data_IF_741424528100
#
_entry.id   IF_741424528100
#
_cell.length_a   1.000
_cell.length_b   1.000
_cell.length_c   1.000
_cell.angle_alpha   90.00
_cell.angle_beta   90.00
_cell.angle_gamma   90.00
#
_symmetry.space_group_name_H-M   'P 1'
#
loop_
_entity.id
_entity.type
_entity.pdbx_description
1 polymer ?
#
# COMPACT_ATOMS: atom_id res chain seq x y z
N UNK A 1 2.14 -1.76 7.54
CA UNK A 1 1.15 -1.80 6.76
C UNK A 1 1.02 -0.95 5.91
N UNK A 2 1.37 -1.29 4.27
CA UNK A 2 1.83 -0.62 3.13
C UNK A 2 0.72 -0.55 1.81
N UNK A 3 0.32 0.35 1.87
CA UNK A 3 -0.73 0.45 0.89
C UNK A 3 0.15 1.07 -0.86
N UNK A 4 -0.40 0.30 -1.26
CA UNK A 4 0.50 0.57 -3.04
C UNK A 4 -0.92 0.87 -4.12
N UNK A 5 -0.27 1.56 -5.19
CA UNK A 5 -1.36 1.45 -6.48
C UNK A 5 -0.09 0.74 -7.59
N UNK A 6 -1.29 0.04 -8.21
CA UNK A 6 -0.31 -0.47 -9.61
C UNK A 6 -0.55 0.71 -10.74
N UNK A 7 0.58 0.97 -11.14
CA UNK A 7 0.53 1.47 -12.21
C UNK A 7 1.67 1.16 -13.32
N UNK A 8 1.53 1.50 -14.20
CA UNK A 8 2.10 0.49 -15.85
C UNK A 8 3.06 -0.51 -15.18
N UNK A 9 2.19 -1.61 -14.41
CA UNK A 9 2.55 -3.11 -14.18
C UNK A 9 3.34 -3.02 -12.68
N UNK A 10 4.01 -1.75 -12.26
CA UNK A 10 4.77 -2.04 -11.20
C UNK A 10 3.74 -1.37 -10.07
N UNK A 11 4.46 -1.67 -8.51
CA UNK A 11 3.85 -1.30 -7.64
C UNK A 11 4.64 -0.04 -7.04
N UNK A 12 3.66 0.77 -6.90
CA UNK A 12 4.46 1.91 -6.21
C UNK A 12 4.07 2.57 -4.79
N UNK A 13 4.40 3.09 -4.24
CA UNK A 13 4.07 3.20 -2.58
C UNK A 13 3.22 4.19 -2.30
N UNK A 14 2.30 4.65 -1.77
CA UNK A 14 1.37 5.29 -1.64
C UNK A 14 1.04 5.99 -0.30
N UNK A 15 1.03 5.01 0.54
CA UNK A 15 1.06 5.37 1.93
C UNK A 15 1.40 3.74 2.85
N UNK A 16 1.86 4.59 4.17
CA UNK A 16 2.10 3.40 5.68
C UNK A 16 0.90 3.46 6.40
N UNK A 17 0.16 2.58 6.68
CA UNK A 17 -0.41 3.00 8.23
C UNK A 17 -0.13 1.64 9.11
N UNK A 18 -0.83 2.42 10.65
CA UNK A 18 -0.84 1.24 11.45
C UNK A 18 -1.17 0.21 11.08
N UNK A 19 -0.61 -0.77 12.51
CA UNK A 19 -0.94 -2.72 11.74
C UNK A 19 -2.37 -3.12 12.04
N UNK A 20 -3.01 -1.98 12.98
CA UNK A 20 -4.79 -2.50 13.45
C UNK A 20 -5.51 -2.07 12.21
N UNK A 21 -4.71 -0.50 11.61
CA UNK A 21 -5.68 0.11 10.45
C UNK A 21 -6.40 -0.82 9.19
N UNK A 22 -7.62 -0.85 9.04
CA UNK A 22 -8.21 -2.15 7.94
C UNK A 22 -8.41 -0.79 6.34
N UNK A 23 -8.70 0.17 7.05
CA UNK A 23 -9.15 0.85 5.99
C UNK A 23 -8.53 1.96 5.95
N UNK A 24 -8.24 2.49 4.62
CA UNK A 24 -7.19 3.50 4.19
C UNK A 24 -8.01 4.34 2.78
N UNK A 25 -7.79 5.78 3.34
CA UNK A 25 -8.81 6.57 2.05
C UNK A 25 -7.53 7.60 1.17
N UNK A 26 -7.51 7.05 -0.10
CA UNK A 26 -7.18 7.72 -0.56
C UNK A 26 -7.42 9.08 -1.73
N UNK A 27 -7.24 10.05 -1.34
CA UNK A 27 -7.35 11.55 -1.14
C UNK A 27 -6.41 12.14 -3.07
N UNK A 28 -6.89 13.08 -3.46
CA UNK A 28 -6.39 13.53 -4.70
C UNK A 28 -6.22 13.19 -5.84
N UNK A 29 -7.15 12.37 -5.79
CA UNK A 29 -7.09 11.29 -7.10
C UNK A 29 -8.01 12.00 -8.31
N UNK A 30 -7.13 12.08 -9.59
CA UNK A 30 -8.12 12.30 -11.03
C UNK A 30 -9.31 11.50 -10.68
N UNK A 31 -10.44 12.87 -11.21
CA UNK A 31 -11.89 12.18 -11.27
C UNK A 31 -12.18 11.41 -12.30
N UNK A 32 -12.60 9.85 -12.72
CA UNK A 32 -13.13 9.39 -13.96
C UNK A 32 -11.79 8.30 -13.84
N UNK A 33 -10.50 8.97 -13.02
CA UNK A 33 -9.76 7.68 -13.35
C UNK A 33 -9.76 6.32 -13.04
N UNK A 34 -9.22 5.48 -13.46
CA UNK A 34 -9.67 4.34 -12.49
C UNK A 34 -8.02 3.97 -12.00
N UNK A 35 -8.34 3.46 -10.81
CA UNK A 35 -7.16 2.63 -9.74
C UNK A 35 -6.87 1.27 -9.36
N UNK A 36 -5.71 0.82 -9.60
CA UNK A 36 -6.00 -0.57 -9.15
C UNK A 36 -5.19 -0.72 -8.16
N UNK A 37 -5.32 -0.96 -6.57
CA UNK A 37 -4.75 -0.95 -5.50
C UNK A 37 -4.35 -1.96 -4.71
N UNK A 38 -2.94 -2.57 -4.22
CA UNK A 38 -2.69 -3.29 -3.25
C UNK A 38 -2.25 -3.30 -2.23
N UNK A 39 -2.44 -4.02 -1.12
CA UNK A 39 -1.54 -3.87 0.64
C UNK A 39 -0.60 -4.77 0.55
N UNK A 40 0.47 -4.38 0.52
CA UNK A 40 1.35 -5.32 1.77
C UNK A 40 1.60 -5.08 3.35
N UNK A 41 1.70 -5.82 3.73
CA UNK A 41 2.30 -5.69 5.45
C UNK A 41 4.07 -6.22 5.47
N UNK A 42 4.35 -6.09 6.78
CA UNK A 42 6.09 -5.83 7.08
C UNK A 42 5.40 -5.91 8.18
N UNK A 43 7.28 -7.02 8.66
CA UNK A 43 7.25 -7.57 10.01
C UNK A 43 8.68 -6.12 10.65
N UNK A 44 8.25 -5.63 11.60
CA UNK A 44 9.35 -4.72 12.24
C UNK A 44 10.73 -5.86 12.59
N UNK A 45 11.71 -5.83 12.15
CA UNK A 45 12.91 -6.87 12.50
C UNK A 45 14.02 -6.49 13.44
N UNK A 46 13.53 -4.90 13.17
CA UNK A 46 14.72 -4.00 14.53
C UNK A 46 13.95 -3.29 15.65
N UNK A 47 12.85 -3.09 15.68
CA UNK A 47 12.36 -2.58 16.69
C UNK A 47 11.92 -1.13 16.88
N UNK A 48 12.19 0.04 15.32
CA UNK A 48 12.07 1.13 15.44
C UNK A 48 10.73 1.64 14.70
N UNK A 49 9.84 0.56 14.27
CA UNK A 49 8.11 0.93 14.07
C UNK A 49 8.52 1.52 12.66
N UNK A 50 9.40 1.55 11.84
CA UNK A 50 9.87 1.77 10.06
C UNK A 50 9.73 0.79 9.79
N UNK A 51 9.65 0.76 8.06
CA UNK A 51 9.63 0.31 7.36
C UNK A 51 11.54 0.68 6.66
N UNK A 52 12.05 -0.46 6.87
CA UNK A 52 13.43 -0.23 6.26
C UNK A 52 14.29 -1.83 5.44
N UNK A 53 13.73 -1.12 4.02
CA UNK A 53 14.39 -1.93 3.13
C UNK A 53 15.37 -2.76 3.34
N UNK A 54 15.32 -4.30 3.13
CA UNK A 54 16.59 -5.40 3.37
C UNK A 54 17.09 -5.64 5.26
N UNK A 55 15.84 -4.62 6.04
CA UNK A 55 15.78 -5.25 6.95
C UNK A 55 14.73 -6.16 7.83
N UNK A 56 13.39 -5.49 7.18
CA UNK A 56 12.15 -5.51 7.49
C UNK A 56 11.89 -6.78 6.71
N UNK A 57 11.09 -7.71 6.55
CA UNK A 57 10.74 -8.76 6.14
C UNK A 57 8.91 -8.19 5.24
N UNK A 58 8.76 -8.14 4.14
CA UNK A 58 7.68 -7.29 3.52
C UNK A 58 7.21 -9.07 2.98
N UNK A 59 5.41 -8.80 3.10
CA UNK A 59 4.77 -9.97 2.71
C UNK A 59 4.19 -10.11 1.48
N UNK A 60 3.81 -11.17 0.57
CA UNK A 60 3.64 -10.69 -0.72
C UNK A 60 2.52 -9.77 -1.11
N UNK A 61 2.03 -9.09 -1.65
CA UNK A 61 0.87 -8.11 -2.39
C UNK A 61 -0.77 -9.08 -1.92
N UNK A 62 -1.22 -8.18 -1.69
CA UNK A 62 -2.94 -8.93 -1.41
C UNK A 62 -3.43 -9.20 -2.69
N UNK A 63 -4.57 -9.44 -3.01
CA UNK A 63 -5.51 -9.03 -4.23
C UNK A 63 -5.47 -7.69 -4.13
N UNK A 64 -5.41 -7.29 -5.92
CA UNK A 64 -5.72 -6.13 -6.60
C UNK A 64 -7.47 -5.96 -5.94
N UNK A 65 -7.39 -4.74 -6.20
CA UNK A 65 -8.64 -3.75 -6.12
C UNK A 65 -8.73 -2.91 -6.81
N UNK A 66 -9.25 -2.77 -7.81
CA UNK A 66 -10.02 -1.53 -8.72
C UNK A 66 -11.37 -0.83 -8.42
N UNK A 67 -11.22 0.36 -8.23
CA UNK A 67 -12.15 1.46 -8.32
C UNK A 67 -12.03 3.20 -9.39
N UNK A 68 -12.78 3.19 -10.16
CA UNK A 68 -13.05 4.53 -10.70
C UNK A 68 -13.19 5.56 -9.52
N UNK A 69 -12.40 6.57 -9.27
CA UNK A 69 -12.34 8.00 -8.64
C UNK A 69 -13.27 8.62 -8.95
N UNK A 70 -14.02 9.24 -7.95
CA UNK A 70 -16.01 9.74 -8.24
C UNK A 70 -15.37 10.80 -7.83
#
# INVERSE_FOLDING_TARGET
MDFCYVQAGKLQFRAGVAPDALSFKDTGLSRGTQYTYVVTAWTDCNGNRAFDPGVDTESPPSNEATATAQ
#
